data_IF_332598878766
#
_entry.id   IF_332598878766
#
_cell.length_a   1.000
_cell.length_b   1.000
_cell.length_c   1.000
_cell.angle_alpha   90.00
_cell.angle_beta   90.00
_cell.angle_gamma   90.00
#
_symmetry.space_group_name_H-M   'P 1'
#
loop_
_entity.id
_entity.type
_entity.pdbx_description
1 polymer ?
#
# COMPACT_ATOMS: atom_id res chain seq x y z
N UNK A 1 8.60 16.04 6.43
CA UNK A 1 8.51 14.77 5.75
C UNK A 1 6.68 14.44 5.39
N UNK A 2 6.83 14.01 4.13
CA UNK A 2 5.90 13.90 3.27
C UNK A 2 4.99 12.62 3.37
N UNK A 3 4.21 12.36 3.62
CA UNK A 3 3.69 10.83 3.77
C UNK A 3 3.58 10.53 2.16
N UNK A 4 2.68 9.12 1.89
CA UNK A 4 2.64 8.51 0.63
C UNK A 4 1.53 9.26 -0.14
N UNK A 5 0.48 9.75 0.79
CA UNK A 5 -0.89 9.97 0.27
C UNK A 5 -0.58 11.72 -0.29
N UNK A 6 0.18 12.53 0.46
CA UNK A 6 0.51 13.81 0.21
C UNK A 6 1.21 13.76 -1.37
N UNK A 7 2.15 12.67 -1.42
CA UNK A 7 2.90 12.70 -2.45
C UNK A 7 1.93 12.25 -3.98
N UNK A 8 1.04 11.72 -3.90
CA UNK A 8 0.05 12.03 -4.49
C UNK A 8 0.00 12.49 -5.54
N UNK A 9 -0.25 13.90 -4.93
CA UNK A 9 -0.10 15.09 -5.39
C UNK A 9 1.23 15.34 -6.88
N UNK A 10 2.26 14.84 -6.79
CA UNK A 10 2.92 14.94 -7.27
C UNK A 10 3.02 14.13 -8.85
N UNK A 11 2.18 13.16 -8.80
CA UNK A 11 1.73 12.24 -10.10
C UNK A 11 1.62 12.54 -11.12
N UNK A 12 1.69 12.10 -12.44
CA UNK A 12 1.17 13.00 -14.01
C UNK A 12 -0.17 13.21 -13.66
N UNK A 13 -0.50 14.06 -14.24
CA UNK A 13 -1.96 14.71 -14.26
C UNK A 13 -2.91 13.73 -14.98
N UNK A 14 -2.29 12.91 -15.75
CA UNK A 14 -3.17 12.34 -16.44
C UNK A 14 -3.38 10.76 -15.45
N UNK A 15 -2.81 10.85 -14.71
CA UNK A 15 -2.87 9.63 -13.96
C UNK A 15 -3.98 9.54 -12.83
N UNK A 16 -4.61 9.04 -12.64
CA UNK A 16 -5.83 8.88 -12.16
C UNK A 16 -5.77 7.82 -10.79
N UNK A 17 -5.34 7.63 -9.37
CA UNK A 17 -5.43 7.16 -8.30
C UNK A 17 -6.60 6.33 -7.94
N UNK A 18 -6.69 4.84 -7.88
CA UNK A 18 -7.86 5.03 -7.97
C UNK A 18 -8.25 4.65 -5.99
N UNK A 19 -9.46 5.52 -5.91
CA UNK A 19 -9.06 5.99 -4.94
C UNK A 19 -9.84 4.99 -3.74
N UNK A 20 -10.37 3.62 -4.40
CA UNK A 20 -11.14 2.67 -3.48
C UNK A 20 -9.58 2.23 -2.76
N UNK A 21 -8.30 2.74 -3.35
CA UNK A 21 -7.55 1.40 -2.19
C UNK A 21 -6.99 2.49 -1.39
N UNK A 22 -7.47 3.84 -0.82
CA UNK A 22 -6.99 4.62 -0.23
C UNK A 22 -7.22 4.14 1.44
N UNK A 23 -8.45 3.45 2.01
CA UNK A 23 -8.43 2.64 2.87
C UNK A 23 -8.24 1.89 3.55
N UNK A 24 -8.12 0.80 2.38
CA UNK A 24 -7.26 -0.48 2.64
C UNK A 24 -5.92 -0.49 2.97
N UNK A 25 -4.96 0.61 2.56
CA UNK A 25 -3.55 0.97 2.44
C UNK A 25 -3.11 1.27 3.65
N UNK A 26 -4.43 2.61 3.84
CA UNK A 26 -4.30 2.79 5.50
C UNK A 26 -4.60 1.81 6.19
N UNK A 27 -5.42 1.35 6.72
CA UNK A 27 -5.82 0.58 7.30
C UNK A 27 -4.40 -0.80 7.70
N UNK A 28 -3.91 -1.20 6.59
CA UNK A 28 -2.78 -1.73 6.53
C UNK A 28 -1.40 -0.93 7.21
N UNK A 29 -1.25 0.28 6.81
CA UNK A 29 -0.48 0.93 7.06
C UNK A 29 -0.14 1.24 8.61
N UNK A 30 -1.85 1.62 9.30
CA UNK A 30 -2.20 1.71 10.92
C UNK A 30 -1.46 0.36 11.56
N UNK A 31 -1.90 -0.80 10.78
CA UNK A 31 -1.19 -1.84 11.54
C UNK A 31 0.01 -2.29 11.98
N UNK A 32 1.17 -1.30 10.43
CA UNK A 32 2.31 -1.74 10.69
C UNK A 32 3.09 -0.61 11.36
N UNK A 33 2.50 0.46 11.60
CA UNK A 33 2.87 1.10 12.60
C UNK A 33 2.68 0.72 14.00
N UNK A 34 2.03 -0.53 14.46
CA UNK A 34 1.91 -0.38 16.00
C UNK A 34 3.28 -1.01 15.75
N UNK A 35 4.05 -0.55 16.88
CA UNK A 35 5.62 -1.82 17.35
C UNK A 35 6.75 -1.99 16.00
N UNK A 36 6.83 -1.56 15.17
CA UNK A 36 6.83 -1.52 13.84
C UNK A 36 8.49 -2.39 14.11
N UNK A 37 9.22 -2.24 15.21
CA UNK A 37 10.44 -2.58 15.60
C UNK A 37 10.40 -4.15 15.62
N UNK A 38 9.70 -4.69 16.42
CA UNK A 38 9.05 -6.18 16.71
C UNK A 38 9.27 -7.01 15.22
N UNK A 39 8.92 -6.70 14.43
CA UNK A 39 8.49 -6.90 13.38
C UNK A 39 8.36 -6.64 12.01
N UNK A 40 10.17 -7.77 11.47
CA UNK A 40 10.37 -6.78 10.39
C UNK A 40 9.61 -6.79 9.23
N UNK A 41 8.28 -7.59 8.75
CA UNK A 41 7.71 -7.26 8.08
C UNK A 41 7.02 -6.33 7.97
N UNK A 42 6.21 -5.88 8.95
CA UNK A 42 5.83 -4.55 9.37
C UNK A 42 6.67 -2.99 9.03
N UNK A 43 7.74 -3.11 8.89
CA UNK A 43 8.94 -1.91 8.51
C UNK A 43 9.09 -2.33 7.00
N UNK A 44 8.87 -3.19 5.94
CA UNK A 44 8.82 -3.60 5.03
C UNK A 44 7.84 -3.17 4.61
N UNK A 45 6.87 -3.10 5.06
CA UNK A 45 5.08 -2.71 4.81
C UNK A 45 5.36 -1.23 4.70
N UNK A 46 5.66 -0.36 5.47
CA UNK A 46 6.06 0.92 5.70
C UNK A 46 6.76 1.21 4.98
N UNK A 47 8.23 0.34 4.38
CA UNK A 47 8.88 1.11 3.39
C UNK A 47 7.87 1.18 1.86
N UNK A 48 7.55 -0.09 1.57
CA UNK A 48 6.57 -0.39 0.35
C UNK A 48 5.81 0.93 0.48
N UNK A 49 5.01 1.19 1.30
CA UNK A 49 3.75 2.15 1.21
C UNK A 49 4.36 3.27 1.04
N UNK A 50 5.24 3.58 1.64
CA UNK A 50 6.08 5.18 1.34
C UNK A 50 6.34 5.26 -0.12
N UNK A 51 6.87 4.56 -0.62
CA UNK A 51 7.59 4.00 -2.08
C UNK A 51 6.55 3.84 -3.15
N UNK A 52 4.91 3.94 -2.83
CA UNK A 52 4.07 3.75 -3.77
C UNK A 52 4.11 4.85 -4.89
N UNK A 53 4.42 6.52 -4.44
CA UNK A 53 4.37 7.31 -5.43
C UNK A 53 5.29 7.13 -6.51
N UNK A 54 6.54 6.13 -6.27
CA UNK A 54 7.49 6.25 -7.09
C UNK A 54 7.55 5.10 -7.76
N UNK A 55 6.76 3.87 -7.61
CA UNK A 55 6.52 2.93 -8.13
C UNK A 55 5.37 3.41 -9.52
N UNK A 56 4.18 4.17 -9.02
CA UNK A 56 3.42 4.90 -9.85
C UNK A 56 3.83 5.95 -11.46
N UNK A 57 5.18 6.71 -10.81
CA UNK A 57 5.99 7.10 -11.30
C UNK A 57 6.88 6.40 -12.99
N UNK A 58 7.47 5.25 -12.04
CA UNK A 58 7.84 4.59 -13.23
C UNK A 58 7.26 3.54 -14.29
N UNK A 59 5.99 3.23 -13.60
CA UNK A 59 4.90 2.14 -14.50
C UNK A 59 3.37 2.31 -14.00
N UNK A 60 3.00 3.53 -13.91
CA UNK A 60 1.86 3.67 -13.56
C UNK A 60 1.23 2.70 -12.73
N UNK A 61 -0.30 1.76 -13.16
CA UNK A 61 -0.79 1.04 -12.83
C UNK A 61 0.00 -0.51 -12.50
N UNK A 62 0.90 -0.90 -13.33
CA UNK A 62 1.46 -1.91 -13.16
C UNK A 62 2.63 -1.76 -12.16
N UNK A 63 3.39 -0.60 -11.93
CA UNK A 63 4.18 -0.25 -10.97
C UNK A 63 3.30 -0.26 -9.06
N UNK A 64 2.05 0.12 -9.25
CA UNK A 64 1.27 0.16 -7.93
C UNK A 64 1.09 -1.21 -7.68
N UNK A 65 0.37 -2.23 -8.61
CA UNK A 65 -0.16 -3.14 -8.90
C UNK A 65 0.83 -4.46 -8.25
N UNK A 66 2.43 -4.09 -8.31
CA UNK A 66 3.69 -4.41 -8.23
C UNK A 66 3.97 -4.36 -6.61
N UNK A 67 3.84 -3.15 -6.06
CA UNK A 67 4.28 -2.49 -4.92
C UNK A 67 3.23 -3.46 -3.88
N UNK A 68 1.93 -3.12 -4.51
CA UNK A 68 0.92 -3.42 -3.20
C UNK A 68 0.79 -4.71 -3.41
N UNK A 69 1.73 -6.15 -4.20
CA UNK A 69 1.92 -7.39 -4.36
C UNK A 69 2.41 -7.50 -2.84
N UNK A 70 3.71 -6.84 -2.88
CA UNK A 70 4.88 -6.38 -1.67
C UNK A 70 4.00 -6.84 -0.10
N UNK A 71 3.02 -5.25 -0.85
CA UNK A 71 2.86 -5.46 0.88
C UNK A 71 1.97 -6.13 1.28
N UNK A 72 1.15 -6.93 0.17
CA UNK A 72 0.50 -8.20 1.00
C UNK A 72 1.19 -9.42 1.17
N UNK A 73 2.27 -9.52 0.31
CA UNK A 73 3.14 -10.39 1.25
C UNK A 73 4.08 -10.39 2.39
N UNK A 74 3.53 -9.64 2.80
CA UNK A 74 4.46 -8.69 4.28
C UNK A 74 3.18 -8.73 5.18
N UNK A 75 2.20 -9.07 4.63
CA UNK A 75 0.58 -8.19 6.26
C UNK A 75 0.12 -9.91 6.08
N UNK A 76 0.55 -10.68 5.77
CA UNK A 76 0.22 -12.29 6.80
C UNK A 76 0.19 -12.06 8.37
N UNK A 77 0.58 -11.64 8.92
CA UNK A 77 0.27 -11.34 10.10
C UNK A 77 -1.02 -9.99 10.75
N UNK A 78 -1.05 -9.67 9.72
CA UNK A 78 -2.61 -8.39 9.91
C UNK A 78 -3.66 -9.28 9.85
N UNK A 79 -4.59 -9.80 10.51
CA UNK A 79 -5.70 -10.36 10.49
C UNK A 79 -6.64 -10.01 11.48
N UNK A 80 -7.71 -10.75 11.38
CA UNK A 80 -9.62 -10.52 11.67
C UNK A 80 -10.28 -9.55 9.96
N UNK A 81 -11.55 -9.12 10.34
CA UNK A 81 -12.36 -9.10 9.52
C UNK A 81 -12.05 -7.61 8.64
N UNK A 82 -10.95 -6.86 9.58
CA UNK A 82 -10.97 -5.65 8.62
C UNK A 82 -9.59 -5.96 8.05
N UNK A 83 -8.80 -6.82 8.66
CA UNK A 83 -7.45 -7.36 7.67
C UNK A 83 -8.07 -7.93 6.26
N UNK A 84 -9.31 -8.69 6.72
CA UNK A 84 -9.73 -9.36 5.63
C UNK A 84 -10.18 -8.83 4.36
N UNK A 85 -10.83 -7.92 4.78
CA UNK A 85 -11.84 -6.89 3.96
C UNK A 85 -10.61 -6.15 3.06
N UNK A 86 -9.65 -5.32 3.84
CA UNK A 86 -8.52 -4.61 3.32
C UNK A 86 -8.02 -5.23 2.09
N UNK A 87 -7.56 -6.13 2.69
CA UNK A 87 -6.40 -7.24 1.63
C UNK A 87 -7.22 -8.05 0.40
N UNK A 88 -8.39 -8.21 0.81
CA UNK A 88 -9.77 -8.84 -0.66
C UNK A 88 -9.60 -7.50 -1.70
N UNK A 89 -9.37 -6.35 -1.10
CA UNK A 89 -9.65 -4.76 -2.09
C UNK A 89 -8.66 -4.86 -3.18
N UNK A 90 -7.06 -5.18 -2.21
CA UNK A 90 -5.83 -4.96 -2.53
C UNK A 90 -5.96 -6.00 -3.60
N UNK A 91 -5.93 -7.16 -3.22
CA UNK A 91 -5.66 -8.57 -4.16
C UNK A 91 -6.67 -8.62 -5.21
N UNK A 92 -7.81 -7.55 -5.42
CA UNK A 92 -8.71 -7.62 -6.51
C UNK A 92 -7.71 -6.78 -7.71
N UNK A 93 -7.26 -5.43 -6.61
CA UNK A 93 -7.16 -4.87 -7.56
C UNK A 93 -5.41 -5.16 -8.84
N UNK A 94 -4.61 -6.36 -7.47
CA UNK A 94 -3.37 -6.59 -8.35
C UNK A 94 -3.51 -7.60 -8.99
N UNK A 95 -4.68 -8.25 -9.75
CA UNK A 95 -5.03 -9.07 -10.10
C UNK A 95 -5.83 -8.73 -11.59
N UNK A 96 -5.93 -8.07 -11.70
CA UNK A 96 -6.62 -7.22 -12.65
C UNK A 96 -5.33 -6.52 -13.76
#
# INVERSE_FOLDING_TARGET
>A
MFNWIERLDELPLEYQFPNELIDPICTIEDWAKIEPHKNGFKQCILTYIDHIPDAIHMDTNRGLQVQLSYVLANAMGFRGEEARESKKILKEFVKT
#
